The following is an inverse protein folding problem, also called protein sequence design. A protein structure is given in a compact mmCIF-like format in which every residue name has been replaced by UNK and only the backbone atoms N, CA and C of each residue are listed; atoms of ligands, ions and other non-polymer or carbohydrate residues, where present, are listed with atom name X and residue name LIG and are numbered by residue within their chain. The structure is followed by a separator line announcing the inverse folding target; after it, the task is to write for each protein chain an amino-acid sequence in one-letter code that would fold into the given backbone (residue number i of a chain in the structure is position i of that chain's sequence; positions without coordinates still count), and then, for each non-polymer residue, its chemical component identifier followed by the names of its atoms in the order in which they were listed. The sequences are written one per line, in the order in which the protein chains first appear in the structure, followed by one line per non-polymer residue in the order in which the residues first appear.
data_IF_871658024381
#
_entry.id   IF_871658024381
#
_cell.length_a   1.000
_cell.length_b   1.000
_cell.length_c   1.000
_cell.angle_alpha   90.00
_cell.angle_beta   90.00
_cell.angle_gamma   90.00
#
_symmetry.space_group_name_H-M   'P 1'
#
loop_
_entity.id
_entity.type
_entity.pdbx_description
1 polymer ?
#
# COMPACT_ATOMS: atom_id res chain seq x y z
N UNK A 1 -15.38 30.43 -6.20
CA UNK A 1 -13.88 30.99 -5.94
C UNK A 1 -13.71 30.87 -4.52
N UNK A 2 -12.23 30.78 -3.78
CA UNK A 2 -12.31 30.55 -2.38
C UNK A 2 -12.31 31.62 -1.85
N UNK A 3 -13.45 31.51 -1.04
CA UNK A 3 -14.06 31.81 0.58
C UNK A 3 -12.78 31.51 1.38
N UNK A 4 -12.19 30.50 1.76
CA UNK A 4 -11.02 29.95 2.56
C UNK A 4 -9.72 30.83 2.99
N UNK A 5 -9.69 31.21 1.60
CA UNK A 5 -7.80 31.74 0.72
C UNK A 5 -8.55 33.08 1.45
N UNK A 6 -9.13 34.03 1.18
CA UNK A 6 -9.83 35.49 1.44
C UNK A 6 -9.78 35.30 3.05
N UNK A 7 -10.42 34.56 3.66
CA UNK A 7 -10.99 34.32 5.14
C UNK A 7 -8.94 34.43 5.83
N UNK A 8 -8.53 33.79 5.51
CA UNK A 8 -6.91 33.45 5.55
C UNK A 8 -6.27 34.17 5.70
N UNK A 9 -5.75 35.18 4.26
CA UNK A 9 -5.61 36.89 4.29
C UNK A 9 -6.09 37.71 5.18
N UNK A 10 -7.09 37.89 5.21
CA UNK A 10 -7.62 38.82 6.11
C UNK A 10 -7.42 38.57 7.87
N UNK A 11 -7.14 37.10 8.05
CA UNK A 11 -7.11 36.91 9.51
C UNK A 11 -5.66 37.13 9.56
N UNK A 12 -4.46 37.16 8.74
CA UNK A 12 -2.79 37.39 8.56
C UNK A 12 -3.16 38.62 8.85
N UNK A 13 -3.31 39.50 7.79
CA UNK A 13 -3.37 41.00 8.26
C UNK A 13 -4.07 41.40 9.63
N UNK A 14 -4.96 40.82 9.92
CA UNK A 14 -5.61 41.61 11.58
C UNK A 14 -4.82 41.04 12.78
N UNK A 15 -4.10 39.91 12.65
CA UNK A 15 -2.75 39.45 13.12
C UNK A 15 -1.31 40.26 13.06
N UNK A 16 -0.99 40.52 11.90
CA UNK A 16 0.24 41.79 11.31
C UNK A 16 -0.45 43.49 11.87
N UNK A 17 -1.77 43.52 11.61
CA UNK A 17 -2.27 44.58 12.12
C UNK A 17 -2.28 44.96 14.06
N UNK A 18 -2.33 43.92 14.28
CA UNK A 18 -1.91 43.79 16.19
C UNK A 18 -0.47 43.47 16.39
N UNK A 19 0.81 43.49 15.69
CA UNK A 19 2.23 43.18 15.91
C UNK A 19 2.55 44.57 16.13
N UNK A 20 2.09 46.10 16.01
CA UNK A 20 2.39 46.77 16.88
C UNK A 20 2.67 46.95 18.41
N UNK A 21 2.18 45.85 18.75
CA UNK A 21 2.97 45.58 20.16
C UNK A 21 3.25 44.20 20.86
N UNK A 22 4.11 43.02 19.39
CA UNK A 22 4.03 41.84 19.76
C UNK A 22 5.42 42.30 19.90
N UNK A 23 5.91 41.49 21.10
CA UNK A 23 7.58 40.85 21.57
C UNK A 23 7.81 40.13 19.96
N UNK A 24 8.99 40.74 19.47
CA UNK A 24 9.68 39.86 18.50
C UNK A 24 10.03 38.91 19.08
N UNK A 25 10.22 38.11 20.13
CA UNK A 25 10.67 36.93 20.74
C UNK A 25 9.59 36.22 20.88
N UNK A 26 8.56 36.68 20.93
CA UNK A 26 6.92 36.22 21.11
C UNK A 26 7.12 35.01 19.69
N UNK A 27 6.55 36.64 18.71
CA UNK A 27 6.18 35.93 17.35
C UNK A 27 7.50 34.88 16.81
N UNK A 28 8.76 34.87 17.17
CA UNK A 28 9.60 33.86 16.69
C UNK A 28 9.42 32.83 17.10
N UNK A 29 9.07 32.58 18.76
CA UNK A 29 8.35 31.76 19.14
C UNK A 29 7.52 30.70 18.63
N UNK A 30 6.39 31.16 18.02
CA UNK A 30 5.07 31.00 17.62
C UNK A 30 5.40 30.29 15.91
N UNK A 31 6.24 31.51 15.47
CA UNK A 31 6.56 30.80 14.45
C UNK A 31 7.82 29.21 13.98
N UNK A 32 8.11 29.19 14.96
CA UNK A 32 9.57 27.95 15.63
C UNK A 32 8.22 27.35 15.82
N UNK A 33 7.16 27.60 16.73
CA UNK A 33 6.04 26.13 17.20
C UNK A 33 5.27 25.61 15.39
N UNK A 34 4.91 26.76 14.73
CA UNK A 34 4.30 26.86 13.26
C UNK A 34 5.24 25.69 12.29
N UNK A 35 6.70 25.92 12.22
CA UNK A 35 7.27 24.98 11.83
C UNK A 35 7.46 23.95 12.24
N UNK A 36 7.93 23.71 13.45
CA UNK A 36 7.76 22.19 14.08
C UNK A 36 6.51 21.43 13.95
N UNK A 37 4.91 21.98 13.63
CA UNK A 37 3.88 21.61 13.45
C UNK A 37 3.72 21.20 12.02
N UNK A 38 4.16 21.98 11.59
CA UNK A 38 4.24 21.69 9.87
C UNK A 38 5.16 20.69 9.64
N UNK A 39 6.36 20.04 10.16
CA UNK A 39 7.40 19.19 10.21
C UNK A 39 6.74 17.86 10.80
N UNK A 40 5.85 17.94 11.94
CA UNK A 40 5.14 16.76 12.12
C UNK A 40 3.94 16.64 11.31
N UNK A 41 3.86 17.32 10.64
CA UNK A 41 2.48 17.09 10.13
C UNK A 41 2.92 16.13 8.65
N UNK A 42 3.95 17.03 8.19
CA UNK A 42 5.09 16.72 7.17
C UNK A 42 5.38 14.69 7.23
N UNK A 43 6.25 14.67 8.14
CA UNK A 43 6.63 13.61 8.62
C UNK A 43 5.35 11.98 8.87
N UNK A 44 4.26 13.07 9.10
CA UNK A 44 2.85 12.04 9.84
C UNK A 44 2.11 12.08 8.60
N UNK A 45 2.04 12.55 7.56
CA UNK A 45 1.59 12.87 5.83
C UNK A 45 2.27 11.62 4.81
N UNK A 46 3.74 11.76 5.11
CA UNK A 46 4.29 10.91 4.69
C UNK A 46 4.47 9.50 5.26
N UNK A 47 4.18 9.13 6.33
CA UNK A 47 4.08 7.79 6.72
C UNK A 47 2.59 7.33 6.40
N UNK A 48 1.38 8.11 5.97
CA UNK A 48 0.78 7.89 5.60
C UNK A 48 -0.02 7.77 4.47
N UNK A 49 1.02 8.26 3.47
CA UNK A 49 1.36 8.41 2.11
C UNK A 49 2.02 6.87 1.55
N UNK A 50 3.12 6.58 2.40
CA UNK A 50 3.87 4.99 2.56
C UNK A 50 2.73 3.83 2.68
N UNK A 51 2.03 4.50 3.65
CA UNK A 51 1.02 3.32 4.19
C UNK A 51 -0.08 3.20 3.11
N UNK A 52 -0.43 4.18 2.23
CA UNK A 52 -1.38 4.01 1.08
C UNK A 52 -0.71 3.24 -0.27
N UNK A 53 0.79 3.51 -0.20
CA UNK A 53 1.27 2.38 -1.57
C UNK A 53 1.73 1.27 -1.23
N UNK A 54 1.98 1.21 0.23
CA UNK A 54 1.93 -0.46 0.78
C UNK A 54 0.79 -1.02 0.65
N UNK A 55 -0.78 -0.59 0.68
CA UNK A 55 -1.49 -1.04 0.06
C UNK A 55 -1.83 -1.99 -1.20
N UNK A 56 -0.92 -1.48 -2.08
CA UNK A 56 -0.71 -1.83 -3.55
C UNK A 56 0.04 -3.42 -3.76
N UNK A 57 1.20 -2.95 -2.87
CA UNK A 57 2.25 -4.41 -2.64
C UNK A 57 0.91 -5.76 -1.88
N UNK A 58 0.11 -5.52 -1.04
CA UNK A 58 -0.60 -6.93 -0.59
C UNK A 58 -1.74 -6.78 -1.27
N UNK A 59 -2.64 -6.25 -1.95
CA UNK A 59 -3.74 -6.22 -3.19
C UNK A 59 -4.89 -5.85 -2.04
N UNK A 60 -4.31 -4.92 -1.02
CA UNK A 60 -5.59 -4.47 0.00
C UNK A 60 -6.56 -3.44 -0.40
N UNK A 61 -7.59 -3.20 -1.51
CA UNK A 61 -7.80 -2.28 -1.80
C UNK A 61 -9.36 -1.71 -0.76
N UNK A 62 -9.67 -2.74 -0.04
CA UNK A 62 -10.92 -2.72 0.75
C UNK A 62 -9.97 -2.10 2.31
N UNK A 63 -9.16 -1.85 2.47
CA UNK A 63 -8.36 -0.84 3.11
C UNK A 63 -8.55 0.85 3.20
N UNK A 64 -8.11 0.70 1.75
CA UNK A 64 -8.85 2.35 1.33
C UNK A 64 -9.75 3.04 2.24
N UNK A 65 -10.75 1.92 2.31
CA UNK A 65 -11.69 2.71 3.12
C UNK A 65 -11.68 3.07 4.76
N UNK A 66 -10.83 2.96 5.56
CA UNK A 66 -10.50 3.36 6.28
C UNK A 66 -9.85 4.50 6.37
N UNK A 67 -9.04 4.61 5.44
CA UNK A 67 -8.33 6.39 5.11
C UNK A 67 -9.21 7.53 5.08
N UNK A 68 -8.66 8.31 5.91
CA UNK A 68 -9.75 10.08 6.29
C UNK A 68 -9.54 10.12 4.70
N UNK A 69 -10.62 10.73 4.18
CA UNK A 69 -10.77 10.98 2.15
C UNK A 69 -9.93 12.80 2.28
N UNK A 70 -9.86 12.95 3.11
CA UNK A 70 -8.70 14.63 3.40
C UNK A 70 -6.99 13.81 2.71
N UNK A 71 -6.90 13.03 3.56
CA UNK A 71 -5.57 12.43 3.12
C UNK A 71 -5.34 11.51 1.42
N UNK A 72 -6.36 11.23 1.25
CA UNK A 72 -6.83 10.68 -0.18
C UNK A 72 -6.92 11.83 -1.24
N UNK A 73 -7.32 12.48 -0.97
CA UNK A 73 -7.03 13.94 -1.70
C UNK A 73 -5.72 14.75 -1.56
N UNK A 74 -4.92 14.40 -0.18
CA UNK A 74 -3.66 14.89 -0.35
C UNK A 74 -2.53 14.49 -1.16
N UNK A 75 -2.89 12.71 -1.19
CA UNK A 75 -2.31 12.13 -1.85
C UNK A 75 -2.35 12.04 -3.50
N UNK A 76 -3.87 12.77 -3.93
CA UNK A 76 -4.09 12.77 -5.28
C UNK A 76 -3.40 13.76 -5.73
N UNK A 77 -3.55 15.00 -5.15
CA UNK A 77 -3.04 16.52 -5.45
C UNK A 77 -0.91 16.21 -5.28
N UNK A 78 -1.13 15.28 -4.55
CA UNK A 78 0.73 15.30 -4.73
C UNK A 78 1.45 14.40 -5.70
N UNK A 79 0.31 13.35 -6.38
CA UNK A 79 0.99 12.47 -7.37
C UNK A 79 0.56 13.45 -8.41
N UNK A 80 -0.37 14.52 -8.88
CA UNK A 80 -1.24 15.13 -9.76
C UNK A 80 -2.30 14.49 -10.32
N UNK A 81 -3.07 13.77 -9.35
CA UNK A 81 -4.53 12.54 -9.94
C UNK A 81 -5.36 13.40 -9.69
N UNK A 82 -6.64 13.89 -10.36
CA UNK A 82 -7.60 14.31 -10.03
C UNK A 82 -8.53 13.87 -8.56
N UNK A 83 -8.32 15.05 -8.08
CA UNK A 83 -9.29 14.59 -6.25
C UNK A 83 -10.37 15.04 -6.41
N UNK A 84 -11.52 15.18 -7.72
CA UNK A 84 -12.66 15.84 -7.54
C UNK A 84 -13.81 14.67 -7.20
N UNK A 85 -15.26 14.74 -6.83
CA UNK A 85 -15.93 13.70 -6.89
C UNK A 85 -16.54 12.76 -5.35
N UNK A 86 -16.85 11.93 -5.51
CA UNK A 86 -16.97 11.48 -4.02
C UNK A 86 -16.29 10.35 -3.83
N UNK A 87 -16.34 10.69 -2.23
CA UNK A 87 -15.18 9.30 -1.74
C UNK A 87 -14.88 8.47 -2.56
N UNK A 88 -15.74 7.35 -3.31
CA UNK A 88 -15.89 6.24 -3.84
C UNK A 88 -15.25 6.37 -5.18
N UNK A 89 -15.52 7.27 -5.42
CA UNK A 89 -14.71 7.45 -6.96
C UNK A 89 -13.16 7.95 -6.61
N UNK A 90 -12.75 8.95 -5.52
CA UNK A 90 -11.50 8.98 -5.12
C UNK A 90 -10.84 7.90 -4.62
N UNK A 91 -11.33 6.85 -3.60
CA UNK A 91 -10.81 6.05 -3.77
C UNK A 91 -10.59 4.45 -4.74
N UNK A 92 -11.01 5.04 -5.53
CA UNK A 92 -10.91 3.81 -6.64
C UNK A 92 -9.62 4.41 -7.70
N UNK A 93 -9.94 5.98 -7.99
CA UNK A 93 -8.23 6.67 -8.78
C UNK A 93 -7.34 6.60 -7.88
N UNK A 94 -7.57 6.47 -6.76
CA UNK A 94 -5.90 6.51 -5.63
C UNK A 94 -5.96 4.67 -6.20
N UNK A 95 -6.32 3.92 -5.93
CA UNK A 95 -6.40 2.33 -5.99
C UNK A 95 -5.56 2.47 -7.20
N UNK A 96 -6.27 2.42 -8.65
CA UNK A 96 -5.84 2.29 -9.88
C UNK A 96 -4.36 3.26 -10.11
N UNK A 97 -4.24 4.56 -9.75
CA UNK A 97 -3.25 5.09 -9.75
C UNK A 97 -2.16 3.86 -8.89
N UNK A 98 -2.33 3.66 -7.67
CA UNK A 98 -1.27 1.92 -6.86
C UNK A 98 -0.97 1.43 -7.89
N UNK A 99 -2.09 0.74 -8.43
CA UNK A 99 -1.83 -0.45 -9.33
C UNK A 99 -0.95 -0.19 -10.46
N UNK A 100 -1.51 0.87 -11.21
CA UNK A 100 -0.30 1.07 -12.30
C UNK A 100 1.37 1.95 -11.86
N UNK A 101 1.25 1.78 -10.80
CA UNK A 101 2.68 2.09 -10.39
C UNK A 101 3.00 0.97 -10.07
N UNK A 102 2.57 0.10 -9.88
CA UNK A 102 3.01 -1.38 -9.45
C UNK A 102 3.62 -1.94 -10.41
N UNK A 103 2.30 -2.41 -11.77
CA UNK A 103 2.18 -2.81 -13.01
C UNK A 103 3.76 -2.36 -13.82
N UNK A 104 4.02 -1.04 -13.84
CA UNK A 104 4.89 -0.92 -14.57
C UNK A 104 6.37 -1.24 -13.70
N UNK A 105 6.37 -2.02 -12.78
CA UNK A 105 7.89 -2.67 -12.02
C UNK A 105 7.51 -3.79 -12.73
N UNK A 106 6.95 -4.35 -13.34
CA UNK A 106 7.10 -5.86 -14.03
C UNK A 106 7.04 -6.60 -15.72
N UNK A 107 7.46 -5.23 -16.06
CA UNK A 107 7.48 -5.13 -17.65
C UNK A 107 9.00 -4.91 -17.79
N UNK A 108 9.97 -5.05 -17.18
CA UNK A 108 11.36 -5.15 -17.75
C UNK A 108 11.86 -6.81 -17.49
N UNK A 109 11.31 -7.83 -17.80
CA UNK A 109 11.84 -9.27 -18.19
C UNK A 109 11.19 -10.16 -19.47
N UNK A 110 11.71 -10.40 -20.81
CA UNK A 110 11.52 -11.20 -21.37
C UNK A 110 10.24 -11.66 -22.37
N UNK A 111 10.22 -10.83 -23.63
CA UNK A 111 10.39 -11.39 -24.36
C UNK A 111 11.22 -12.88 -24.99
N UNK A 112 10.73 -14.04 -25.21
CA UNK A 112 11.21 -14.88 -25.59
C UNK A 112 10.08 -15.79 -26.26
N UNK A 113 9.63 -15.77 -27.84
CA UNK A 113 8.74 -16.34 -28.71
C UNK A 113 8.90 -18.13 -28.39
N UNK A 114 8.37 -18.72 -28.24
CA UNK A 114 7.78 -19.91 -29.61
C UNK A 114 6.94 -20.76 -28.83
N UNK A 115 5.89 -21.29 -29.61
CA UNK A 115 4.98 -22.10 -30.52
C UNK A 115 4.66 -23.23 -29.58
N UNK A 116 3.25 -23.63 -29.10
CA UNK A 116 2.17 -24.68 -29.69
C UNK A 116 2.57 -25.88 -29.08
N UNK A 117 1.26 -25.88 -27.98
CA UNK A 117 0.35 -26.78 -28.80
C UNK A 117 -0.77 -27.60 -27.60
N UNK A 118 -1.99 -27.01 -28.31
CA UNK A 118 -3.58 -27.65 -27.91
C UNK A 118 -3.33 -29.01 -27.58
N UNK A 119 -3.65 -29.72 -26.37
CA UNK A 119 -4.51 -31.24 -26.73
C UNK A 119 -5.27 -31.15 -24.88
N UNK A 120 -6.94 -31.23 -25.29
CA UNK A 120 -7.38 -32.04 -24.14
C UNK A 120 -7.71 -33.12 -24.22
N UNK A 121 -7.42 -34.30 -23.73
CA UNK A 121 -8.02 -35.27 -23.84
C UNK A 121 -8.14 -36.24 -22.53
N UNK A 122 -9.15 -36.46 -22.22
CA UNK A 122 -9.27 -36.55 -20.45
C UNK A 122 -9.21 -38.25 -20.46
N UNK A 123 -8.20 -38.91 -19.79
CA UNK A 123 -8.33 -40.35 -19.51
C UNK A 123 -8.35 -40.79 -18.02
N UNK A 124 -9.59 -40.93 -17.50
CA UNK A 124 -9.63 -41.44 -16.25
C UNK A 124 -8.48 -43.22 -15.90
N UNK A 125 -7.39 -42.82 -14.69
CA UNK A 125 -6.58 -42.95 -14.05
C UNK A 125 -6.29 -44.78 -14.56
N UNK A 126 -5.23 -45.58 -14.63
CA UNK A 126 -4.52 -46.73 -14.08
C UNK A 126 -4.36 -46.17 -12.84
N UNK A 127 -4.74 -47.58 -11.90
CA UNK A 127 -4.34 -47.79 -10.49
C UNK A 127 -2.92 -47.92 -10.00
N UNK A 128 -2.03 -46.83 -9.13
CA UNK A 128 -0.95 -46.88 -9.11
C UNK A 128 -0.82 -48.19 -7.83
N UNK A 129 0.15 -48.97 -7.78
CA UNK A 129 0.55 -50.48 -7.16
C UNK A 129 0.56 -50.08 -5.78
N UNK A 130 -0.45 -50.59 -5.24
CA UNK A 130 -0.57 -50.88 -3.02
C UNK A 130 1.11 -51.25 -2.65
N UNK A 131 1.28 -49.96 -2.12
CA UNK A 131 3.02 -50.75 -1.82
C UNK A 131 2.30 -50.87 -0.14
N UNK A 132 3.00 -52.52 0.08
CA UNK A 132 2.66 -53.43 1.16
C UNK A 132 3.43 -52.71 1.87
N UNK A 133 3.76 -52.45 3.31
CA UNK A 133 4.42 -52.13 4.31
C UNK A 133 4.15 -53.27 4.94
N UNK A 134 5.67 -54.68 5.48
CA UNK A 134 5.83 -55.17 6.17
C UNK A 134 6.53 -54.91 7.25
N UNK A 135 6.61 -54.27 8.11
CA UNK A 135 6.87 -54.41 9.54
C UNK A 135 7.67 -55.74 10.52
N UNK A 136 8.45 -55.91 10.10
CA UNK A 136 9.01 -57.08 11.02
C UNK A 136 9.18 -56.36 12.55
N UNK A 137 8.46 -56.75 13.78
CA UNK A 137 9.26 -56.47 14.76
C UNK A 137 10.09 -57.60 15.00
N UNK A 138 11.39 -57.16 15.37
CA UNK A 138 12.76 -57.71 16.15
C UNK A 138 12.73 -58.04 17.47
N UNK A 139 12.70 -59.37 17.70
CA UNK A 139 12.68 -59.46 19.59
C UNK A 139 14.09 -59.46 19.86
N UNK A 140 14.70 -58.84 19.24
CA UNK A 140 16.30 -58.35 19.73
C UNK A 140 16.98 -57.65 20.01
N UNK A 141 16.24 -56.38 19.26
CA UNK A 141 16.72 -55.00 19.15
C UNK A 141 15.70 -54.26 18.84
N UNK A 142 15.52 -52.86 19.44
CA UNK A 142 14.80 -51.57 19.59
C UNK A 142 14.44 -50.86 18.66
N UNK A 143 14.89 -51.20 17.74
CA UNK A 143 14.71 -50.59 16.56
C UNK A 143 14.91 -51.28 15.25
N UNK A 144 13.45 -50.43 14.72
CA UNK A 144 13.25 -51.52 12.82
C UNK A 144 14.18 -51.31 11.83
N UNK A 145 14.76 -52.25 11.25
CA UNK A 145 15.08 -52.09 10.04
C UNK A 145 14.17 -52.00 8.82
N UNK A 146 14.35 -51.52 7.92
CA UNK A 146 13.51 -51.20 6.88
C UNK A 146 14.02 -51.69 5.91
N UNK A 147 13.58 -52.78 4.84
CA UNK A 147 14.10 -53.29 3.89
C UNK A 147 12.84 -52.62 2.62
N UNK A 148 13.43 -52.22 2.01
CA UNK A 148 12.24 -51.72 0.47
C UNK A 148 13.12 -52.65 -0.59
N UNK A 149 11.88 -53.79 -0.88
CA UNK A 149 11.95 -54.73 -2.19
C UNK A 149 11.38 -54.12 -2.88
N UNK A 150 11.44 -54.13 -4.29
CA UNK A 150 10.85 -53.41 -5.59
C UNK A 150 9.27 -54.62 -5.82
#
# INVERSE_FOLDING_TARGET
MSNSAEKLVKQTIKLLSKTQDLDYEELKMDAKKLIRAARNFDETLLGMMEEIMDLGNVGAEEELEEFNPEVLKIYCRIKEIDDSGSDKSLRARVWNHIEEEFELSDDEEEEEDSEVSESEEELEPEPEPERVVKIKKSKKSKEPEVVVIN
#
